data_IF_428754677223
#
_entry.id   IF_428754677223
#
_cell.length_a   1.000
_cell.length_b   1.000
_cell.length_c   1.000
_cell.angle_alpha   90.00
_cell.angle_beta   90.00
_cell.angle_gamma   90.00
#
_symmetry.space_group_name_H-M   'P 1'
#
loop_
_entity.id
_entity.type
_entity.pdbx_description
1 polymer ?
#
# COMPACT_ATOMS: atom_id res chain seq x y z
N UNK A 1 14.22 -21.34 20.46
CA UNK A 1 15.31 -21.98 19.47
C UNK A 1 14.10 -21.87 18.02
N UNK A 2 14.51 -20.70 17.22
CA UNK A 2 13.97 -20.73 16.13
C UNK A 2 13.81 -22.29 15.36
N UNK A 3 12.62 -22.26 14.93
CA UNK A 3 11.83 -23.58 14.38
C UNK A 3 12.82 -23.79 12.68
N UNK A 4 13.54 -24.43 12.44
CA UNK A 4 14.00 -24.27 10.52
C UNK A 4 13.03 -24.97 9.48
N UNK A 5 11.40 -24.73 10.19
CA UNK A 5 10.98 -25.35 9.24
C UNK A 5 9.58 -24.55 9.09
N UNK A 6 9.99 -23.43 9.59
CA UNK A 6 9.03 -22.56 9.64
C UNK A 6 9.03 -21.83 8.30
N UNK A 7 7.94 -21.23 7.32
CA UNK A 7 8.41 -20.36 6.08
C UNK A 7 8.59 -19.05 6.73
N UNK A 8 9.06 -18.31 6.08
CA UNK A 8 9.98 -16.92 6.10
C UNK A 8 8.51 -16.20 6.07
N UNK A 9 7.44 -16.07 5.39
CA UNK A 9 6.15 -15.92 5.54
C UNK A 9 5.25 -16.25 7.02
N UNK A 10 5.68 -17.34 7.23
CA UNK A 10 4.66 -17.43 8.53
C UNK A 10 5.18 -16.95 9.69
N UNK A 11 6.53 -16.78 9.93
CA UNK A 11 7.21 -15.75 10.77
C UNK A 11 7.14 -14.27 10.37
N UNK A 12 7.07 -13.75 9.46
CA UNK A 12 6.38 -12.34 9.72
C UNK A 12 5.26 -11.68 10.02
N UNK A 13 4.30 -13.12 9.50
CA UNK A 13 2.96 -12.41 9.73
C UNK A 13 2.72 -12.87 11.53
N UNK A 14 3.46 -13.62 12.40
CA UNK A 14 3.77 -13.59 13.44
C UNK A 14 4.08 -12.57 14.59
N UNK A 15 5.17 -12.18 13.63
CA UNK A 15 6.09 -11.19 14.23
C UNK A 15 5.25 -9.46 14.02
N UNK A 16 4.38 -9.41 12.69
CA UNK A 16 3.38 -8.21 12.80
C UNK A 16 2.57 -8.29 13.73
N UNK A 17 1.75 -9.71 13.59
CA UNK A 17 0.52 -9.80 14.88
C UNK A 17 0.79 -9.27 16.68
N UNK A 18 1.92 -9.84 16.44
CA UNK A 18 2.98 -9.61 17.67
C UNK A 18 2.90 -7.85 17.74
N UNK A 19 3.73 -7.12 17.05
CA UNK A 19 4.15 -5.85 16.74
C UNK A 19 2.79 -4.85 16.74
N UNK A 20 1.65 -5.65 16.28
CA UNK A 20 0.49 -4.64 15.87
C UNK A 20 -0.49 -5.23 17.21
N UNK A 21 -0.42 -5.93 18.31
CA UNK A 21 -0.69 -6.22 19.45
C UNK A 21 -2.04 -4.93 19.98
N UNK A 22 -3.36 -5.19 19.42
CA UNK A 22 -4.23 -4.06 20.40
C UNK A 22 -4.17 -2.80 19.92
N UNK A 23 -3.69 -2.58 18.67
CA UNK A 23 -3.81 -1.57 17.74
C UNK A 23 -5.45 -1.82 16.99
N UNK A 24 -6.03 -1.26 16.26
CA UNK A 24 -7.38 -1.11 16.01
C UNK A 24 -7.00 -0.10 14.45
N UNK A 25 -8.10 -0.80 13.47
CA UNK A 25 -8.48 0.30 12.38
C UNK A 25 -9.13 1.41 12.55
N UNK A 26 -8.84 2.57 11.73
CA UNK A 26 -9.27 3.98 12.17
C UNK A 26 -11.02 3.49 11.39
N UNK A 27 -11.55 2.59 11.32
CA UNK A 27 -13.07 2.29 11.22
C UNK A 27 -14.10 2.33 12.02
N UNK A 28 -15.19 2.96 11.53
CA UNK A 28 -16.39 2.88 12.43
C UNK A 28 -17.23 1.64 13.36
N UNK A 29 -16.82 0.37 12.65
CA UNK A 29 -17.01 -0.90 12.88
C UNK A 29 -15.29 -1.72 13.55
N UNK A 30 -15.37 -1.79 14.91
CA UNK A 30 -13.86 -1.71 15.39
C UNK A 30 -13.30 -3.44 14.66
N UNK A 31 -12.00 -2.93 13.97
CA UNK A 31 -11.05 -4.36 13.55
C UNK A 31 -9.80 -4.26 13.44
N UNK A 32 -9.05 -5.40 13.76
CA UNK A 32 -7.70 -5.31 14.28
C UNK A 32 -6.87 -4.63 12.90
N UNK A 33 -5.96 -4.42 13.81
CA UNK A 33 -5.17 -3.50 12.76
C UNK A 33 -4.37 -4.82 11.68
N UNK A 34 -4.24 -6.14 12.36
CA UNK A 34 -3.49 -6.97 11.72
C UNK A 34 -4.30 -7.11 10.54
N UNK A 35 -5.31 -7.38 10.12
CA UNK A 35 -5.89 -7.33 9.13
C UNK A 35 -5.55 -6.27 8.22
N UNK A 36 -5.38 -5.35 8.23
CA UNK A 36 -4.65 -4.56 6.91
C UNK A 36 -3.42 -4.93 6.56
N UNK A 37 -2.58 -5.69 7.23
CA UNK A 37 -0.83 -6.23 6.35
C UNK A 37 -1.47 -7.44 6.46
N UNK A 38 -2.56 -8.71 6.32
CA UNK A 38 -2.66 -9.38 5.86
C UNK A 38 -3.41 -9.70 4.37
N UNK A 39 -4.42 -8.31 4.03
CA UNK A 39 -4.97 -8.09 2.83
C UNK A 39 -4.08 -7.99 2.18
N UNK A 40 -3.02 -6.80 2.60
CA UNK A 40 -1.94 -6.30 2.12
C UNK A 40 -1.25 -7.71 1.15
N UNK A 41 -0.82 -8.38 1.63
CA UNK A 41 0.24 -9.36 1.12
C UNK A 41 -0.44 -10.42 0.88
N UNK A 42 -2.28 -10.68 0.95
CA UNK A 42 -3.03 -11.44 0.42
C UNK A 42 -3.46 -10.68 -1.67
N UNK A 43 -3.45 -8.90 -1.57
CA UNK A 43 -3.04 -8.40 -2.71
C UNK A 43 -1.61 -8.95 -3.87
N UNK A 44 -0.44 -9.00 -2.79
CA UNK A 44 0.82 -8.97 -3.04
C UNK A 44 0.88 -10.35 -4.10
N UNK A 45 0.31 -11.10 -2.74
CA UNK A 45 0.29 -12.53 -3.80
C UNK A 45 -0.62 -12.90 -4.88
N UNK A 46 -1.60 -11.96 -4.72
CA UNK A 46 -2.75 -11.87 -6.08
C UNK A 46 -2.01 -11.71 -7.42
N UNK A 47 -1.50 -10.15 -6.77
CA UNK A 47 -0.86 -9.67 -8.34
C UNK A 47 0.67 -9.85 -8.86
N UNK A 48 1.60 -10.27 -8.15
CA UNK A 48 2.56 -10.41 -8.00
C UNK A 48 3.29 -12.44 -8.10
N UNK A 49 2.13 -13.30 -8.43
CA UNK A 49 2.62 -14.86 -7.71
C UNK A 49 3.55 -15.13 -8.48
N UNK A 50 3.99 -14.62 -9.86
CA UNK A 50 5.04 -15.26 -10.75
C UNK A 50 6.27 -14.44 -10.32
N UNK A 51 6.90 -13.44 -9.42
CA UNK A 51 7.82 -13.19 -9.21
C UNK A 51 8.54 -14.27 -8.17
N UNK A 52 9.77 -14.25 -8.98
CA UNK A 52 11.26 -15.33 -7.76
C UNK A 52 11.31 -14.95 -6.68
N UNK A 53 11.03 -13.11 -6.28
CA UNK A 53 10.86 -13.60 -5.09
C UNK A 53 9.92 -13.23 -3.92
N UNK A 54 8.82 -13.79 -4.44
CA UNK A 54 7.59 -13.12 -4.27
C UNK A 54 7.14 -13.53 -2.17
N UNK A 55 7.99 -14.41 -2.13
CA UNK A 55 8.10 -14.65 -0.47
C UNK A 55 8.60 -13.47 0.30
N UNK A 56 9.95 -13.07 -0.27
CA UNK A 56 10.52 -11.49 0.29
C UNK A 56 9.27 -10.44 0.17
N UNK A 57 8.53 -10.41 -0.82
CA UNK A 57 7.24 -9.34 -0.74
C UNK A 57 6.23 -9.38 -0.33
N UNK A 58 5.68 -10.94 -0.03
CA UNK A 58 4.60 -11.01 0.78
C UNK A 58 5.32 -10.58 2.50
N UNK A 59 6.27 -11.05 2.91
CA UNK A 59 6.84 -11.04 3.97
C UNK A 59 7.05 -9.19 4.03
N UNK A 60 7.63 -9.08 3.49
CA UNK A 60 7.75 -7.58 3.44
C UNK A 60 5.90 -6.66 3.17
N UNK A 61 5.33 -7.17 2.76
CA UNK A 61 3.69 -6.70 2.68
C UNK A 61 3.20 -6.87 4.32
N UNK A 62 3.61 -7.83 5.30
CA UNK A 62 3.15 -8.34 6.31
C UNK A 62 3.81 -7.09 6.97
N UNK A 63 5.19 -6.89 6.84
CA UNK A 63 5.96 -6.24 8.07
C UNK A 63 5.65 -4.46 7.95
N UNK A 64 5.26 -4.22 6.49
CA UNK A 64 5.64 -2.58 5.70
C UNK A 64 5.12 -1.49 7.08
N UNK A 65 4.14 -2.23 7.72
CA UNK A 65 3.65 -0.98 9.03
C UNK A 65 4.67 -0.84 10.27
N UNK A 66 4.94 -1.87 10.53
CA UNK A 66 5.60 -2.40 11.67
C UNK A 66 7.24 -1.32 12.17
N UNK A 67 7.73 -0.73 11.16
CA UNK A 67 8.84 0.75 11.43
C UNK A 67 7.90 1.89 11.28
N UNK A 68 6.79 1.87 11.39
CA UNK A 68 6.21 3.53 11.25
C UNK A 68 5.29 3.14 12.81
N UNK A 69 4.50 2.16 12.74
CA UNK A 69 3.46 2.38 13.87
C UNK A 69 3.98 1.20 14.87
N UNK A 70 4.76 0.78 15.02
CA UNK A 70 5.36 0.32 16.28
C UNK A 70 6.60 0.61 16.50
N UNK A 71 7.01 -0.11 17.60
CA UNK A 71 8.65 -0.43 18.66
C UNK A 71 9.19 -1.14 17.66
N UNK A 72 8.49 -1.99 16.29
CA UNK A 72 10.16 -2.45 15.92
C UNK A 72 10.78 -1.35 15.31
N UNK A 73 12.44 -2.32 15.31
CA UNK A 73 13.56 -1.57 14.56
C UNK A 73 14.06 -2.22 13.55
N UNK A 74 14.72 -1.26 12.95
CA UNK A 74 15.28 -2.08 11.00
C UNK A 74 16.44 -3.19 11.97
N UNK A 75 17.20 -2.91 13.01
CA UNK A 75 18.17 -3.80 13.26
C UNK A 75 17.35 -5.51 13.76
N UNK A 76 15.88 -5.21 14.12
CA UNK A 76 15.23 -6.31 14.42
C UNK A 76 14.80 -6.86 13.35
N UNK A 77 14.22 -6.45 12.33
CA UNK A 77 13.59 -6.87 11.24
C UNK A 77 15.15 -7.52 10.25
N UNK A 78 16.24 -6.57 10.41
CA UNK A 78 17.14 -6.97 9.89
C UNK A 78 17.95 -8.89 10.25
N UNK A 79 17.90 -8.91 11.34
CA UNK A 79 17.94 -9.90 12.43
C UNK A 79 17.01 -11.26 12.36
N UNK A 80 15.87 -10.72 12.14
CA UNK A 80 14.57 -12.15 11.58
C UNK A 80 14.37 -12.49 10.40
N UNK A 81 14.97 -11.36 9.29
CA UNK A 81 13.73 -11.64 8.17
C UNK A 81 15.13 -11.09 7.27
N UNK A 82 16.49 -10.88 7.41
CA UNK A 82 17.49 -10.28 6.43
C UNK A 82 17.45 -9.64 5.39
N UNK A 83 18.47 -8.86 5.33
CA UNK A 83 18.36 -7.24 4.40
C UNK A 83 17.55 -6.98 3.38
N UNK A 84 17.30 -8.06 2.74
CA UNK A 84 16.15 -7.88 1.59
C UNK A 84 14.89 -7.41 2.11
N UNK A 85 14.28 -7.87 2.65
CA UNK A 85 13.38 -7.51 3.71
C UNK A 85 12.96 -6.64 4.37
N UNK A 86 14.02 -6.46 5.25
CA UNK A 86 13.82 -4.97 5.82
C UNK A 86 14.47 -4.01 5.52
N UNK A 87 15.29 -3.96 4.00
CA UNK A 87 15.35 -2.70 3.05
C UNK A 87 13.93 -2.56 2.63
N UNK A 88 13.18 -3.60 2.03
CA UNK A 88 12.04 -3.07 1.92
C UNK A 88 11.03 -2.78 2.80
N UNK A 89 10.99 -3.03 3.74
CA UNK A 89 10.35 -2.42 4.73
C UNK A 89 10.54 -1.32 5.28
N UNK A 90 12.22 -0.68 5.21
CA UNK A 90 12.15 0.89 5.37
C UNK A 90 11.78 1.59 4.13
N UNK A 91 12.10 1.16 3.12
CA UNK A 91 11.83 1.87 1.76
C UNK A 91 10.61 2.04 1.75
N UNK A 92 9.67 1.48 2.65
CA UNK A 92 7.73 1.84 2.25
C UNK A 92 7.80 2.60 3.77
N UNK A 93 8.47 2.76 4.64
CA UNK A 93 8.27 3.41 5.95
C UNK A 93 8.16 4.93 5.67
N UNK A 94 7.53 5.58 6.08
CA UNK A 94 7.46 7.18 5.58
C UNK A 94 8.71 7.99 6.62
N UNK A 95 8.82 9.11 5.84
CA UNK A 95 9.68 9.92 6.88
C UNK A 95 8.77 10.81 6.95
N UNK A 96 8.74 11.06 8.74
CA UNK A 96 7.16 11.87 9.03
C UNK A 96 8.10 13.92 8.62
N UNK A 97 9.18 14.08 9.09
CA UNK A 97 9.81 15.33 9.03
C UNK A 97 9.40 15.71 7.37
N UNK A 98 10.05 15.24 6.37
CA UNK A 98 9.90 15.33 4.73
C UNK A 98 8.39 15.38 4.54
N UNK A 99 7.48 14.29 5.70
CA UNK A 99 6.07 14.38 5.00
C UNK A 99 5.05 15.72 5.94
N UNK A 100 5.33 16.36 6.49
CA UNK A 100 5.35 17.39 7.21
C UNK A 100 5.79 18.56 6.46
N UNK A 101 6.56 18.81 5.94
CA UNK A 101 7.45 19.99 5.30
C UNK A 101 6.44 20.07 3.70
N UNK A 102 6.58 19.47 3.46
CA UNK A 102 6.24 19.18 1.85
C UNK A 102 4.55 19.01 1.82
N UNK A 103 3.58 18.44 2.90
CA UNK A 103 2.52 17.91 2.54
C UNK A 103 1.75 16.60 2.34
N UNK A 104 1.78 15.44 2.80
CA UNK A 104 1.71 14.56 2.32
C UNK A 104 1.42 13.94 1.46
N UNK A 105 0.22 14.87 0.52
CA UNK A 105 0.33 14.17 -0.99
C UNK A 105 1.44 14.23 -2.03
N UNK A 106 2.50 15.36 -2.01
CA UNK A 106 3.14 15.75 -2.47
C UNK A 106 4.27 14.48 -2.23
N UNK A 107 4.67 14.71 -0.94
CA UNK A 107 5.59 13.69 -0.13
C UNK A 107 5.35 11.99 -0.82
N UNK A 108 3.93 11.65 -0.88
CA UNK A 108 3.97 10.46 -1.06
C UNK A 108 3.69 9.93 -2.28
N UNK A 109 3.54 11.24 -3.32
CA UNK A 109 3.58 11.21 -4.65
C UNK A 109 4.65 11.33 -5.32
N UNK A 110 6.07 11.68 -4.68
CA UNK A 110 7.60 11.51 -5.44
C UNK A 110 7.92 10.27 -4.42
N UNK A 111 7.79 9.85 -3.45
CA UNK A 111 8.23 8.75 -2.81
C UNK A 111 8.12 7.82 -3.84
N UNK A 112 6.75 7.53 -3.95
CA UNK A 112 5.88 6.14 -5.27
C UNK A 112 6.44 6.35 -6.26
N UNK A 113 7.14 7.62 -6.88
CA UNK A 113 7.84 7.50 -8.08
C UNK A 113 9.43 7.17 -7.75
N UNK A 114 10.08 6.99 -6.95
CA UNK A 114 11.37 7.06 -6.88
C UNK A 114 11.70 5.46 -5.89
N UNK A 115 10.70 5.14 -5.55
CA UNK A 115 10.57 3.68 -4.85
C UNK A 115 11.00 2.68 -6.18
N UNK A 116 11.77 1.26 -5.38
CA UNK A 116 11.94 -0.18 -6.03
C UNK A 116 10.30 -0.28 -6.81
N UNK A 117 10.55 -1.28 -8.45
CA UNK A 117 9.53 -1.86 -8.11
C UNK A 117 8.83 -2.81 -7.12
N UNK A 118 9.46 -3.60 -6.65
CA UNK A 118 8.88 -4.21 -5.59
C UNK A 118 8.32 -3.63 -4.15
N UNK A 119 8.81 -2.19 -4.10
CA UNK A 119 8.58 -1.74 -3.06
C UNK A 119 7.11 -0.36 -3.65
N UNK A 120 6.97 -0.25 -4.89
CA UNK A 120 5.68 0.29 -5.38
C UNK A 120 4.89 -0.87 -5.71
N UNK A 121 4.96 -1.72 -5.87
CA UNK A 121 3.91 -3.08 -5.68
C UNK A 121 3.28 -3.10 -4.69
N UNK A 122 3.79 -3.64 -2.97
CA UNK A 122 3.14 -3.45 -2.08
C UNK A 122 2.93 -2.07 -1.81
N UNK A 123 3.31 -1.11 -2.18
CA UNK A 123 2.87 0.55 -1.93
C UNK A 123 1.13 0.42 -2.22
N UNK A 124 1.38 0.01 -3.70
CA UNK A 124 -0.19 0.12 -4.47
C UNK A 124 -0.99 -0.90 -4.12
N UNK A 125 -0.59 -2.19 -3.21
CA UNK A 125 -1.65 -2.88 -2.47
C UNK A 125 -2.08 -2.29 -1.72
N UNK A 126 -1.05 -1.71 -0.64
CA UNK A 126 -1.17 -0.93 0.87
C UNK A 126 -2.74 0.18 0.05
N UNK A 127 -2.51 0.90 -0.79
CA UNK A 127 -3.30 1.72 -1.03
C UNK A 127 -4.59 1.25 -1.99
N UNK A 128 -4.73 0.49 -2.61
CA UNK A 128 -6.10 -0.64 -2.90
C UNK A 128 -6.57 -1.53 -1.39
N UNK A 129 -6.28 -1.58 -0.44
CA UNK A 129 -6.90 -2.15 1.07
C UNK A 129 -7.28 -1.29 1.65
N UNK A 130 -6.88 -0.03 1.54
CA UNK A 130 -7.06 1.47 2.30
C UNK A 130 -8.30 1.83 1.49
N UNK A 131 -8.40 1.97 0.30
CA UNK A 131 -9.50 2.56 -0.55
C UNK A 131 -10.78 1.48 -0.33
N UNK A 132 -10.52 0.34 -0.17
CA UNK A 132 -11.59 -0.54 -0.17
C UNK A 132 -12.19 -1.22 0.97
N UNK A 133 -10.98 -0.26 2.19
CA UNK A 133 -12.20 -0.07 3.49
C UNK A 133 -12.85 1.19 3.91
N UNK A 134 -12.60 2.27 2.95
CA UNK A 134 -13.34 3.61 2.93
C UNK A 134 -14.73 3.69 3.65
N UNK A 135 -15.50 2.83 3.08
CA UNK A 135 -17.02 2.69 2.69
C UNK A 135 -17.24 2.66 4.34
N UNK A 136 -16.61 1.87 5.35
CA UNK A 136 -16.45 1.86 6.98
C UNK A 136 -15.74 3.16 7.66
N UNK A 137 -16.04 4.37 6.87
CA UNK A 137 -15.57 5.66 7.23
C UNK A 137 -16.55 6.92 7.10
N UNK A 138 -16.08 7.82 8.17
CA UNK A 138 -17.16 8.91 7.58
C UNK A 138 -16.89 9.81 6.62
N UNK A 139 -17.46 10.73 5.80
CA UNK A 139 -18.26 11.23 4.47
C UNK A 139 -16.85 12.30 4.15
N UNK A 140 -16.61 12.95 4.75
CA UNK A 140 -15.36 13.66 5.07
C UNK A 140 -13.68 13.22 4.63
N UNK A 141 -13.79 11.93 5.66
CA UNK A 141 -12.50 11.26 5.03
C UNK A 141 -12.25 10.82 4.25
N UNK A 142 -13.05 10.08 3.78
CA UNK A 142 -13.83 9.31 2.35
C UNK A 142 -13.15 10.44 1.12
N UNK A 143 -13.54 11.66 1.10
CA UNK A 143 -13.28 12.60 -0.41
C UNK A 143 -12.27 12.87 -0.03
N UNK A 144 -11.37 13.56 1.27
CA UNK A 144 -10.08 13.46 1.62
C UNK A 144 -9.24 12.50 0.78
N UNK A 145 -9.66 11.28 1.30
CA UNK A 145 -8.36 9.73 0.86
C UNK A 145 -8.50 10.01 -0.44
N UNK A 146 -9.71 9.80 -1.11
CA UNK A 146 -9.20 9.95 -2.54
C UNK A 146 -8.99 11.12 -3.21
N UNK A 147 -9.30 11.90 -2.95
CA UNK A 147 -8.44 13.37 -3.77
C UNK A 147 -7.15 12.94 -3.66
N UNK A 148 -6.52 12.51 -2.30
CA UNK A 148 -5.50 12.52 -2.48
C UNK A 148 -4.65 11.15 -3.22
N UNK A 149 -5.49 10.26 -3.94
CA UNK A 149 -5.32 8.60 -3.91
C UNK A 149 -5.21 9.62 -5.05
N UNK A 150 -6.31 10.02 -5.93
CA UNK A 150 -6.02 10.19 -7.55
C UNK A 150 -4.54 10.72 -7.96
N UNK A 151 -4.36 11.88 -6.92
CA UNK A 151 -3.38 13.00 -7.20
C UNK A 151 -2.28 12.06 -7.27
N UNK A 152 -2.07 11.44 -6.32
CA UNK A 152 -0.73 10.36 -6.31
C UNK A 152 -0.57 9.61 -7.23
N UNK A 153 -1.59 8.82 -7.89
CA UNK A 153 -1.81 7.93 -8.97
C UNK A 153 -1.44 8.23 -10.20
N UNK A 154 -2.44 9.97 -10.31
CA UNK A 154 -1.86 10.53 -11.46
C UNK A 154 -0.77 10.99 -11.84
N UNK A 155 0.13 11.42 -10.70
CA UNK A 155 1.54 12.12 -10.56
C UNK A 155 2.70 10.97 -10.84
N UNK A 156 2.52 9.12 -10.35
CA UNK A 156 3.32 8.21 -10.96
C UNK A 156 3.08 7.79 -12.13
N UNK A 157 1.72 8.08 -12.57
CA UNK A 157 1.84 7.59 -13.72
C UNK A 157 2.41 8.35 -14.66
N UNK A 158 2.47 9.53 -14.67
CA UNK A 158 3.03 10.88 -15.49
C UNK A 158 4.37 11.15 -15.22
N UNK A 159 5.36 10.28 -14.01
CA UNK A 159 6.21 10.59 -13.87
C UNK A 159 7.34 9.25 -13.59
N UNK A 160 7.03 8.15 -13.55
CA UNK A 160 7.58 6.73 -14.11
C UNK A 160 6.81 5.72 -14.97
N UNK A 161 8.20 5.23 -15.28
CA UNK A 161 7.75 3.64 -16.14
C UNK A 161 6.80 2.76 -15.31
N UNK A 162 5.62 2.30 -15.62
CA UNK A 162 5.28 1.09 -14.92
C UNK A 162 4.69 -0.01 -15.73
N UNK A 163 5.91 -1.53 -14.91
CA UNK A 163 5.44 -2.38 -15.30
C UNK A 163 3.50 -2.64 -15.22
N UNK A 164 3.59 -4.13 -16.14
CA UNK A 164 1.64 -4.76 -15.87
C UNK A 164 1.52 -5.01 -14.74
N UNK A 165 2.12 -4.96 -13.90
CA UNK A 165 2.01 -5.45 -12.62
C UNK A 165 1.26 -4.27 -11.94
N UNK A 166 2.18 -3.01 -12.03
CA UNK A 166 1.75 -2.00 -11.10
C UNK A 166 0.35 -1.34 -11.93
N UNK A 167 0.52 -1.35 -13.12
CA UNK A 167 -0.75 -1.05 -13.84
C UNK A 167 -2.12 -1.95 -13.67
N UNK A 168 -1.78 -3.04 -13.38
CA UNK A 168 -3.15 -3.85 -12.63
C UNK A 168 -3.73 -3.26 -12.26
N UNK A 169 -2.87 -2.50 -10.50
CA UNK A 169 -3.41 -2.69 -9.44
C UNK A 169 -3.86 -1.23 -9.22
N UNK A 170 -3.11 -0.17 -10.33
CA UNK A 170 -3.78 0.80 -10.09
C UNK A 170 -5.39 0.60 -11.29
N UNK A 171 -5.31 -0.08 -11.99
CA UNK A 171 -6.69 -0.42 -12.58
C UNK A 171 -7.22 -0.58 -11.95
N UNK A 172 -7.47 -1.71 -10.57
CA UNK A 172 -8.18 -2.26 -9.54
C UNK A 172 -8.12 -0.87 -8.46
N UNK A 173 -7.31 -0.23 -8.18
CA UNK A 173 -7.41 1.09 -7.17
C UNK A 173 -8.63 2.18 -8.16
N UNK A 174 -8.44 2.14 -9.44
CA UNK A 174 -9.34 3.27 -10.08
C UNK A 174 -11.04 2.88 -10.02
N UNK A 175 -11.02 1.54 -10.27
CA UNK A 175 -12.25 0.79 -10.23
C UNK A 175 -12.96 0.92 -8.39
N UNK A 176 -12.35 0.73 -7.77
CA UNK A 176 -12.70 1.08 -6.06
C UNK A 176 -12.95 2.10 -6.16
N UNK A 177 -12.09 3.06 -6.30
CA UNK A 177 -12.18 4.71 -6.52
C UNK A 177 -13.92 4.85 -6.74
N UNK A 178 -13.95 4.39 -8.33
CA UNK A 178 -15.53 4.76 -8.81
C UNK A 178 -16.22 4.23 -8.19
N UNK A 179 -16.28 2.96 -7.60
CA UNK A 179 -17.17 2.42 -6.33
C UNK A 179 -17.75 3.17 -5.08
N UNK A 180 -16.33 3.28 -4.33
CA UNK A 180 -16.81 4.04 -3.39
C UNK A 180 -17.40 5.47 -3.55
N UNK A 181 -17.01 6.49 -4.58
CA UNK A 181 -17.97 7.36 -5.07
C UNK A 181 -19.37 7.18 -5.15
N UNK A 182 -19.83 6.20 -5.79
CA UNK A 182 -21.24 5.39 -6.40
C UNK A 182 -21.96 5.44 -4.90
N UNK A 183 -21.44 4.26 -3.92
CA UNK A 183 -21.53 4.10 -2.86
C UNK A 183 -22.50 5.14 -1.63
N UNK A 184 -21.16 5.96 -1.52
CA UNK A 184 -21.10 7.03 -0.77
C UNK A 184 -21.68 8.05 -1.31
N UNK A 185 -22.18 8.67 -2.41
CA UNK A 185 -22.12 9.53 -2.90
C UNK A 185 -21.74 10.88 -2.66
N UNK A 186 -20.47 10.46 -3.13
CA UNK A 186 -19.81 11.68 -3.05
C UNK A 186 -19.60 12.50 -4.01
N UNK A 187 -21.08 13.71 -3.60
CA UNK A 187 -20.75 14.53 -5.30
C UNK A 187 -19.79 15.20 -5.51
N UNK A 188 -19.38 15.36 -7.06
CA UNK A 188 -18.85 16.44 -7.71
C UNK A 188 -17.02 16.02 -7.22
N UNK A 189 -16.47 15.20 -6.99
CA UNK A 189 -14.91 14.52 -7.13
C UNK A 189 -14.66 14.84 -8.45
N UNK A 190 -14.89 13.90 -9.40
CA UNK A 190 -14.16 13.01 -10.25
C UNK A 190 -14.41 12.86 -11.41
N UNK A 191 -15.74 13.13 -11.42
CA UNK A 191 -15.97 13.17 -13.22
C UNK A 191 -14.96 13.55 -14.32
N UNK A 192 -14.13 14.42 -13.84
CA UNK A 192 -13.09 14.93 -14.78
C UNK A 192 -11.55 14.35 -14.54
N UNK A 193 -11.32 13.71 -13.60
CA UNK A 193 -10.31 13.10 -13.07
C UNK A 193 -9.87 11.50 -13.29
N UNK A 194 -10.70 10.93 -13.71
CA UNK A 194 -10.57 9.29 -14.30
C UNK A 194 -10.05 9.00 -15.78
N UNK A 195 -9.98 9.88 -16.41
CA UNK A 195 -9.53 10.09 -17.63
C UNK A 195 -8.43 9.41 -18.01
N UNK A 196 -7.27 9.62 -17.20
CA UNK A 196 -5.70 9.37 -17.39
C UNK A 196 -5.49 8.10 -18.12
N UNK A 197 -6.17 6.53 -17.66
CA UNK A 197 -5.49 5.57 -18.30
C UNK A 197 -6.41 5.12 -19.97
N UNK A 198 -7.17 6.04 -19.98
CA UNK A 198 -7.69 6.10 -21.61
C UNK A 198 -6.95 6.77 -22.21
N UNK A 199 -5.95 7.54 -21.99
CA UNK A 199 -5.18 9.05 -22.88
C UNK A 199 -3.78 7.39 -23.37
N UNK A 200 -3.39 6.87 -22.40
CA UNK A 200 -2.28 5.90 -23.13
C UNK A 200 -2.51 4.85 -24.04
N UNK A 201 -3.78 4.69 -23.68
CA UNK A 201 -4.00 3.10 -24.61
C UNK A 201 -4.47 3.60 -26.26
N UNK A 202 -4.35 5.30 -26.41
CA UNK A 202 -4.87 5.92 -27.88
C UNK A 202 -3.72 6.23 -28.62
N UNK A 203 -2.37 6.22 -27.83
CA UNK A 203 -1.37 6.96 -28.38
C UNK A 203 -0.10 5.65 -28.99
N UNK A 204 -0.13 4.22 -28.51
CA UNK A 204 0.01 3.17 -28.84
C UNK A 204 -0.58 2.66 -29.75
N UNK A 205 -1.70 2.91 -30.35
CA UNK A 205 -2.39 2.52 -31.84
C UNK A 205 -1.50 3.69 -33.38
#
# INVERSE_FOLDING_TARGET
MINNNELITDRALEFAREKHKGQMRKNNTPVEYITHPINVANLVKKYANNKENIDDLVSSAYLHDTLEDTHATYKELTCNFGNIISNLVKELTNNDVLKKEMGKTKYLSMKMTSMSEDALIIKLCDRLDNVSSLYDTNKAFIDKYLRETISILNYIINNRSLNSIHLNIINDINKEVNNVIKCCSIDNIIANNIFILKRKEATQM
#
